data_IF_705816210942
#
_entry.id   IF_705816210942
#
_cell.length_a   1.000
_cell.length_b   1.000
_cell.length_c   1.000
_cell.angle_alpha   90.00
_cell.angle_beta   90.00
_cell.angle_gamma   90.00
#
_symmetry.space_group_name_H-M   'P 1'
#
loop_
_entity.id
_entity.type
_entity.pdbx_description
1 polymer ?
#
# COMPACT_ATOMS: atom_id res chain seq x y z
N UNK A 1 2.77 4.39 16.05
CA UNK A 1 2.55 4.43 14.20
C UNK A 1 3.50 5.34 13.53
N UNK A 2 3.80 6.09 13.65
CA UNK A 2 4.78 7.12 13.22
C UNK A 2 5.84 6.53 13.28
N UNK A 3 6.66 6.16 14.34
CA UNK A 3 7.58 5.08 15.28
C UNK A 3 7.85 3.74 15.46
N UNK A 4 6.65 2.97 14.27
CA UNK A 4 6.15 1.67 14.42
C UNK A 4 6.38 1.53 13.21
N UNK A 5 7.65 0.57 12.35
CA UNK A 5 7.96 -0.11 11.35
C UNK A 5 7.22 -0.93 11.31
N UNK A 6 6.34 -0.87 9.46
CA UNK A 6 6.14 -2.18 8.64
C UNK A 6 7.33 -3.37 8.95
N UNK A 7 6.52 -4.29 9.55
CA UNK A 7 7.86 -5.92 10.09
C UNK A 7 8.21 -6.47 8.61
N UNK A 8 6.82 -6.57 7.78
CA UNK A 8 7.39 -7.43 6.24
C UNK A 8 8.59 -6.45 5.52
N UNK A 9 8.63 -6.02 5.87
CA UNK A 9 9.71 -5.15 5.42
C UNK A 9 11.04 -5.37 6.15
N UNK A 10 10.79 -5.04 7.10
CA UNK A 10 12.31 -5.26 8.44
C UNK A 10 12.72 -7.08 7.98
N UNK A 11 11.77 -8.17 8.39
CA UNK A 11 11.70 -9.28 7.41
C UNK A 11 12.69 -9.44 6.42
N UNK A 12 12.59 -9.02 5.23
CA UNK A 12 12.93 -8.96 3.89
C UNK A 12 14.16 -7.82 4.03
N UNK A 13 15.20 -6.99 4.97
CA UNK A 13 16.44 -6.58 5.46
C UNK A 13 15.93 -5.53 4.37
N UNK A 14 15.23 -4.68 4.45
CA UNK A 14 14.46 -3.49 4.43
C UNK A 14 15.38 -2.66 4.88
N UNK A 15 16.15 -1.67 4.86
CA UNK A 15 16.93 -0.47 5.89
C UNK A 15 16.05 0.77 5.80
N UNK A 16 15.63 1.49 6.75
CA UNK A 16 14.77 2.47 7.11
C UNK A 16 13.64 2.27 6.32
N UNK A 17 12.57 0.90 6.39
CA UNK A 17 11.31 0.93 5.71
C UNK A 17 10.60 1.95 6.33
N UNK A 18 9.23 1.79 5.46
CA UNK A 18 8.46 3.04 6.17
C UNK A 18 7.52 2.67 7.69
N UNK A 19 6.55 3.59 7.94
CA UNK A 19 6.09 3.43 8.84
C UNK A 19 4.66 2.81 9.10
N UNK A 20 3.87 2.61 9.78
CA UNK A 20 2.19 2.33 9.66
C UNK A 20 1.66 3.49 9.44
N UNK A 21 2.21 4.77 9.77
CA UNK A 21 1.46 5.98 9.86
C UNK A 21 2.00 6.14 8.51
N UNK A 22 3.04 5.96 7.22
CA UNK A 22 3.12 6.23 5.79
C UNK A 22 2.04 5.44 4.89
N UNK A 23 2.06 3.47 5.31
CA UNK A 23 1.52 3.45 4.90
C UNK A 23 -0.19 4.31 4.33
N UNK A 24 -1.01 4.10 5.80
CA UNK A 24 -1.62 4.50 6.31
C UNK A 24 -1.99 6.06 5.60
N UNK A 25 -1.44 6.70 5.85
CA UNK A 25 -1.33 7.95 4.79
C UNK A 25 -1.43 7.61 2.96
N UNK A 26 -0.78 7.37 2.97
CA UNK A 26 -0.74 6.92 1.65
C UNK A 26 -2.04 5.68 0.52
N UNK A 27 -2.80 5.55 1.90
CA UNK A 27 -3.78 4.80 1.49
C UNK A 27 -4.93 5.53 1.17
N UNK A 28 -5.01 6.81 2.67
CA UNK A 28 -5.72 7.73 2.55
C UNK A 28 -5.75 8.75 1.44
N UNK A 29 -4.26 8.92 1.20
CA UNK A 29 -4.23 9.54 0.04
C UNK A 29 -4.98 8.66 -1.56
N UNK A 30 -4.54 7.35 -1.52
CA UNK A 30 -5.75 6.84 -2.46
C UNK A 30 -7.56 6.36 -2.68
N UNK A 31 -7.73 6.62 -1.58
CA UNK A 31 -9.24 6.79 -1.27
C UNK A 31 -9.62 8.61 -1.59
N UNK A 32 -8.66 9.32 -1.29
CA UNK A 32 -9.16 11.02 -1.85
C UNK A 32 -8.97 10.89 -3.50
N UNK A 33 -7.74 10.11 -4.34
CA UNK A 33 -7.50 10.70 -5.59
C UNK A 33 -8.13 9.56 -6.51
N UNK A 34 -9.29 8.39 -5.73
CA UNK A 34 -10.08 7.52 -6.51
C UNK A 34 -11.20 8.55 -7.43
N UNK A 35 -11.60 7.81 -8.56
CA UNK A 35 -12.63 8.59 -9.09
C UNK A 35 -13.97 7.93 -8.43
N UNK A 36 -14.79 9.42 -8.71
CA UNK A 36 -16.51 8.75 -7.76
C UNK A 36 -16.84 7.40 -8.61
N UNK A 37 -17.45 6.42 -7.75
CA UNK A 37 -17.60 5.51 -7.84
C UNK A 37 -18.92 5.16 -7.38
N UNK A 38 -20.04 5.45 -7.91
CA UNK A 38 -21.45 5.28 -7.79
C UNK A 38 -22.01 4.44 -6.42
N UNK A 39 -22.31 4.94 -5.50
CA UNK A 39 -22.89 4.37 -4.24
C UNK A 39 -21.73 4.39 -3.45
N UNK A 40 -20.56 4.77 -3.40
CA UNK A 40 -19.35 4.71 -2.48
C UNK A 40 -19.04 6.25 -1.84
N UNK A 41 -18.69 6.25 -0.32
CA UNK A 41 -18.88 7.16 0.00
C UNK A 41 -17.31 7.65 0.24
N UNK A 42 -16.57 8.42 -0.29
CA UNK A 42 -15.13 8.59 -0.44
C UNK A 42 -14.48 9.32 1.05
N UNK A 43 -15.49 9.93 1.85
CA UNK A 43 -15.03 10.18 3.26
C UNK A 43 -14.87 9.44 4.40
N UNK A 44 -15.79 8.59 4.10
CA UNK A 44 -16.07 7.08 4.38
C UNK A 44 -14.49 6.33 4.57
N UNK A 45 -14.25 5.99 3.44
CA UNK A 45 -13.01 5.23 2.55
C UNK A 45 -11.70 6.11 3.27
N UNK A 46 -11.44 7.53 3.39
CA UNK A 46 -10.92 8.08 3.77
C UNK A 46 -10.73 7.73 5.63
N UNK A 47 -11.93 7.68 6.21
CA UNK A 47 -11.77 7.70 7.49
C UNK A 47 -11.36 6.10 7.89
N UNK A 48 -11.52 5.33 6.97
CA UNK A 48 -11.36 3.62 7.41
C UNK A 48 -9.90 3.48 6.79
N UNK A 49 -9.24 3.61 6.17
CA UNK A 49 -7.88 4.36 5.82
C UNK A 49 -6.96 4.30 6.93
N UNK A 50 -7.27 5.75 7.65
CA UNK A 50 -6.63 6.51 8.97
C UNK A 50 -6.91 5.46 10.07
N UNK A 51 -7.63 4.34 10.02
CA UNK A 51 -8.18 4.15 11.61
C UNK A 51 -8.18 2.29 11.52
N UNK A 52 -7.65 1.53 10.20
CA UNK A 52 -7.71 0.09 10.04
C UNK A 52 -6.32 -0.31 11.09
N UNK A 53 -5.29 0.35 10.73
CA UNK A 53 -4.27 -0.55 11.43
C UNK A 53 -3.69 0.28 12.62
N UNK A 54 -5.17 1.44 13.14
CA UNK A 54 -4.57 2.31 14.65
C UNK A 54 -4.01 1.47 15.84
N UNK A 55 -4.88 -0.01 15.88
CA UNK A 55 -4.53 -0.79 16.81
C UNK A 55 -2.85 -0.78 17.19
N UNK A 56 -2.57 -1.38 15.66
CA UNK A 56 -0.96 -1.94 15.67
C UNK A 56 -0.08 -0.42 16.69
N UNK A 57 -0.57 0.69 16.64
CA UNK A 57 0.18 1.61 17.77
C UNK A 57 0.30 0.90 19.15
N UNK A 58 -0.44 -0.26 19.40
CA UNK A 58 -0.39 -1.27 20.91
C UNK A 58 0.31 -2.41 20.47
N UNK A 59 -0.78 -3.07 19.72
CA UNK A 59 -0.22 -4.22 18.84
C UNK A 59 1.06 -4.55 18.51
N UNK A 60 1.63 -3.81 17.84
CA UNK A 60 2.28 -4.08 16.59
C UNK A 60 2.25 -4.25 15.03
N UNK A 61 2.88 -4.28 14.27
CA UNK A 61 2.65 -5.36 13.13
C UNK A 61 2.70 -6.21 13.21
N UNK A 62 1.46 -7.36 13.84
CA UNK A 62 1.50 -8.73 13.60
C UNK A 62 1.19 -9.33 11.95
N UNK A 63 2.81 -9.63 11.28
CA UNK A 63 3.00 -10.51 10.37
C UNK A 63 2.23 -11.85 9.72
N UNK A 64 2.56 -12.60 9.01
CA UNK A 64 1.97 -14.04 8.95
C UNK A 64 2.90 -14.77 9.25
N UNK A 65 4.31 -14.20 9.25
CA UNK A 65 5.34 -15.04 10.01
C UNK A 65 5.57 -14.87 11.57
N UNK A 66 4.32 -14.22 12.18
CA UNK A 66 4.73 -14.10 13.61
C UNK A 66 3.60 -15.57 14.30
N UNK A 67 3.22 -16.25 12.90
CA UNK A 67 2.19 -17.43 13.41
C UNK A 67 0.93 -17.13 14.31
N UNK A 68 0.79 -15.78 14.28
CA UNK A 68 -0.33 -15.53 15.20
C UNK A 68 -1.75 -15.95 14.59
N UNK A 69 -2.89 -17.06 14.90
CA UNK A 69 -3.96 -16.91 14.20
C UNK A 69 -4.87 -15.71 14.26
N UNK A 70 -5.68 -15.50 12.96
CA UNK A 70 -6.19 -14.70 12.43
C UNK A 70 -7.24 -13.60 13.74
N UNK A 71 -7.75 -14.81 14.15
CA UNK A 71 -8.53 -14.71 15.57
C UNK A 71 -7.94 -14.07 16.68
N UNK A 72 -7.09 -14.52 17.15
CA UNK A 72 -5.96 -14.00 18.22
C UNK A 72 -5.22 -12.50 17.84
N UNK A 73 -5.48 -12.15 16.56
CA UNK A 73 -4.67 -11.22 16.09
C UNK A 73 -6.28 -10.22 16.23
N UNK A 74 -7.29 -10.22 15.65
CA UNK A 74 -8.17 -10.04 15.85
C UNK A 74 -8.92 -9.43 17.69
N UNK A 75 -8.58 -10.23 18.36
CA UNK A 75 -9.11 -10.15 19.33
C UNK A 75 -7.98 -9.25 19.71
N UNK A 76 -6.40 -9.33 19.71
CA UNK A 76 -5.27 -8.26 20.41
C UNK A 76 -5.99 -6.62 19.72
N UNK A 77 -6.11 -6.66 18.90
CA UNK A 77 -6.42 -5.44 17.68
C UNK A 77 -7.51 -4.75 18.69
N UNK A 78 -8.99 -5.96 18.85
CA UNK A 78 -9.66 -5.12 19.29
C UNK A 78 -9.85 -4.87 20.74
N UNK A 79 -9.35 -4.95 21.41
CA UNK A 79 -8.58 -5.10 23.00
C UNK A 79 -7.66 -3.61 22.86
N UNK A 80 -6.60 -3.17 22.00
CA UNK A 80 -5.99 -2.19 22.05
C UNK A 80 -7.32 -1.22 21.45
N UNK A 81 -8.09 -1.48 20.79
CA UNK A 81 -8.78 -0.30 20.04
C UNK A 81 -9.56 0.00 21.07
N UNK A 82 -10.28 -1.33 22.21
CA UNK A 82 -11.01 -0.25 23.61
C UNK A 82 -10.56 0.42 24.41
N UNK A 83 -9.11 -0.40 24.71
CA UNK A 83 -8.20 0.73 25.49
C UNK A 83 -8.06 2.44 25.07
N UNK A 84 -8.21 2.44 23.82
CA UNK A 84 -7.49 3.89 22.73
C UNK A 84 -9.06 4.59 22.87
N UNK A 85 -10.36 4.09 22.93
CA UNK A 85 -11.24 4.55 23.04
C UNK A 85 -11.92 5.05 24.42
N UNK A 86 -11.43 4.42 25.52
CA UNK A 86 -11.52 4.81 26.43
C UNK A 86 -10.43 6.01 27.03
N UNK A 87 -9.34 5.60 26.71
CA UNK A 87 -8.30 7.23 26.65
C UNK A 87 -9.30 8.28 26.05
N UNK A 88 -10.40 8.31 25.16
CA UNK A 88 -10.67 9.43 23.94
C UNK A 88 -11.74 9.71 25.20
N UNK A 89 -12.27 9.21 26.09
CA UNK A 89 -13.39 9.48 26.76
C UNK A 89 -14.67 8.99 26.70
N UNK A 90 -14.77 7.73 25.48
CA UNK A 90 -15.72 7.20 24.71
C UNK A 90 -16.69 8.14 24.14
N UNK A 91 -18.10 7.82 23.75
CA UNK A 91 -19.24 8.50 23.31
C UNK A 91 -18.69 8.75 21.47
N UNK A 92 -19.32 9.55 21.11
CA UNK A 92 -20.01 9.10 19.40
C UNK A 92 -18.62 9.16 18.75
N UNK A 93 -17.21 9.98 19.02
CA UNK A 93 -15.82 9.35 18.12
C UNK A 93 -15.49 7.96 18.15
N UNK A 94 -14.98 8.11 19.96
CA UNK A 94 -15.20 6.33 19.96
C UNK A 94 -15.78 5.48 19.78
N UNK A 95 -17.00 5.71 19.47
CA UNK A 95 -18.08 4.73 18.62
C UNK A 95 -18.10 5.00 17.05
N UNK A 96 -17.89 6.07 16.60
CA UNK A 96 -16.96 6.00 14.84
C UNK A 96 -15.98 5.49 14.86
N UNK A 97 -15.18 5.82 15.65
CA UNK A 97 -13.42 4.64 15.36
C UNK A 97 -13.78 3.33 15.57
N UNK A 98 -14.69 2.71 16.26
CA UNK A 98 -14.68 1.22 16.62
C UNK A 98 -15.90 1.08 15.22
N UNK A 99 -16.80 1.47 15.15
CA UNK A 99 -17.44 0.78 13.87
C UNK A 99 -16.77 1.24 12.25
N UNK A 100 -15.99 1.94 12.11
CA UNK A 100 -14.74 2.28 11.09
C UNK A 100 -13.99 0.81 11.11
N UNK A 101 -13.17 0.47 12.26
CA UNK A 101 -12.44 -0.38 12.90
C UNK A 101 -13.06 -1.81 12.32
N UNK A 102 -14.27 -2.53 12.33
CA UNK A 102 -15.25 -3.03 12.48
C UNK A 102 -15.43 -3.16 11.31
N UNK A 103 -15.94 -2.60 10.52
CA UNK A 103 -16.39 -2.40 9.16
C UNK A 103 -15.83 -2.62 8.62
N UNK A 104 -13.94 -2.38 8.69
CA UNK A 104 -12.67 -2.98 7.61
C UNK A 104 -12.62 -4.50 8.39
N UNK A 105 -12.33 -4.70 9.35
CA UNK A 105 -12.09 -6.30 9.81
C UNK A 105 -12.94 -7.17 8.97
N UNK A 106 -14.44 -6.78 9.53
CA UNK A 106 -15.39 -7.96 9.02
C UNK A 106 -16.01 -7.52 6.98
N UNK A 107 -15.20 -6.92 6.53
CA UNK A 107 -15.01 -6.30 5.06
C UNK A 107 -16.82 -5.88 4.56
N UNK A 108 -17.33 -5.48 5.59
CA UNK A 108 -18.77 -5.50 5.37
C UNK A 108 -19.75 -4.36 4.59
N UNK A 109 -18.90 -3.30 3.70
CA UNK A 109 -19.32 -2.73 2.72
C UNK A 109 -18.98 -2.42 1.61
N UNK A 110 -18.70 -1.87 0.42
CA UNK A 110 -18.13 -1.59 -0.45
C UNK A 110 -17.22 -0.22 -0.04
N UNK A 111 -16.81 0.52 0.59
CA UNK A 111 -15.99 1.09 1.08
C UNK A 111 -14.62 0.38 2.09
N UNK A 112 -15.21 -0.95 2.76
CA UNK A 112 -14.01 -1.36 3.31
C UNK A 112 -13.57 -2.36 2.05
N UNK A 113 -14.55 -2.94 1.45
CA UNK A 113 -13.75 -3.84 0.35
C UNK A 113 -12.62 -3.03 -0.68
N UNK A 114 -13.13 -1.54 -0.67
CA UNK A 114 -12.17 -0.84 -1.85
C UNK A 114 -11.01 -0.31 -0.97
N UNK A 115 -10.93 0.04 -0.15
CA UNK A 115 -10.12 0.06 1.16
C UNK A 115 -8.93 -1.18 1.63
N UNK A 116 -9.73 -2.19 1.63
CA UNK A 116 -9.12 -3.49 2.03
C UNK A 116 -8.01 -3.99 0.35
N UNK A 117 -8.41 -3.20 -0.63
CA UNK A 117 -7.79 -2.90 -1.96
C UNK A 117 -6.61 -2.18 -2.17
N UNK A 118 -6.47 -1.36 -1.42
CA UNK A 118 -5.97 0.05 -1.25
C UNK A 118 -4.69 -0.32 -0.33
N UNK A 119 -4.88 -1.34 0.88
CA UNK A 119 -3.92 -1.97 1.81
C UNK A 119 -2.85 -3.05 0.34
N UNK A 120 -3.32 -3.53 0.38
CA UNK A 120 -2.68 -4.79 -0.69
C UNK A 120 -1.97 -3.33 -2.07
N UNK A 121 -2.86 -3.10 -2.54
CA UNK A 121 -2.44 -2.33 -3.64
C UNK A 121 -0.90 -1.53 -3.10
N UNK A 122 -1.03 -0.57 -2.04
CA UNK A 122 -0.78 0.10 -1.36
C UNK A 122 1.15 -1.06 -1.40
N UNK A 123 0.97 -1.45 -0.94
CA UNK A 123 1.77 -3.06 -0.30
C UNK A 123 2.34 -3.30 -1.16
N UNK A 124 2.04 -3.25 -2.43
CA UNK A 124 2.72 -3.84 -3.93
C UNK A 124 3.59 -3.15 -4.61
N UNK A 125 2.92 -1.60 -4.65
CA UNK A 125 3.72 -0.62 -4.99
C UNK A 125 4.89 -0.01 -4.27
N UNK A 126 4.73 -0.20 -2.68
CA UNK A 126 6.12 0.09 -1.82
C UNK A 126 6.99 -1.01 -1.94
N UNK A 127 6.46 -2.80 -1.89
CA UNK A 127 7.10 -3.42 -2.63
C UNK A 127 8.44 -3.10 -3.63
N UNK A 128 7.65 -2.33 -5.40
CA UNK A 128 7.88 -2.16 -6.19
C UNK A 128 9.10 -1.22 -6.45
N UNK A 129 8.74 -0.46 -5.46
CA UNK A 129 9.76 0.52 -4.78
C UNK A 129 10.93 0.23 -4.24
N UNK A 130 10.66 -0.77 -3.65
CA UNK A 130 11.96 -1.24 -2.55
C UNK A 130 12.69 -2.03 -3.07
N UNK A 131 11.91 -2.40 -4.49
CA UNK A 131 13.21 -3.71 -5.27
C UNK A 131 13.96 -2.89 -6.06
N UNK A 132 13.38 -1.69 -6.54
CA UNK A 132 14.29 -0.73 -7.17
C UNK A 132 15.09 0.04 -6.63
N UNK A 133 14.84 0.79 -4.86
CA UNK A 133 15.54 1.14 -4.34
C UNK A 133 17.10 0.44 -4.00
N UNK A 134 16.76 -1.06 -3.46
CA UNK A 134 17.38 -1.79 -3.01
C UNK A 134 18.15 -3.09 -3.12
N UNK A 135 17.62 -3.22 -4.52
CA UNK A 135 18.22 -4.27 -5.73
C UNK A 135 17.52 -5.29 -4.73
N UNK A 136 16.10 -5.85 -3.95
CA UNK A 136 15.64 -7.14 -3.38
C UNK A 136 14.82 -7.75 -4.58
N UNK A 137 14.37 -8.77 -4.10
CA UNK A 137 13.27 -9.57 -4.80
C UNK A 137 12.28 -9.96 -3.69
N UNK A 138 11.05 -8.89 -3.96
CA UNK A 138 10.07 -8.79 -3.28
C UNK A 138 8.91 -9.63 -3.78
N UNK A 139 8.93 -10.90 -4.67
CA UNK A 139 8.14 -11.82 -5.37
C UNK A 139 6.40 -12.12 -4.40
N UNK A 140 7.35 -12.05 -3.04
CA UNK A 140 6.19 -13.02 -1.74
C UNK A 140 4.72 -11.63 -1.68
N UNK A 141 5.48 -10.73 -1.62
CA UNK A 141 4.42 -9.20 -2.28
C UNK A 141 3.22 -9.61 -2.78
N UNK A 142 3.74 -9.73 -4.07
CA UNK A 142 2.94 -10.08 -5.23
C UNK A 142 1.82 -11.57 -5.52
N UNK A 143 2.51 -12.48 -4.51
CA UNK A 143 1.97 -13.52 -4.97
C UNK A 143 1.12 -13.24 -3.89
N UNK A 144 1.28 -13.14 -2.88
CA UNK A 144 0.39 -13.22 -1.48
C UNK A 144 -1.07 -12.42 -2.05
N UNK A 145 -1.04 -11.63 -2.82
CA UNK A 145 -2.39 -10.43 -3.32
C UNK A 145 -2.46 -11.13 -4.64
N UNK A 146 -2.16 -11.88 -5.13
CA UNK A 146 -2.53 -12.45 -6.19
C UNK A 146 -4.30 -12.90 -6.01
N UNK A 147 -5.36 -12.68 -7.10
CA UNK A 147 -6.46 -13.27 -6.81
C UNK A 147 -7.46 -12.84 -6.00
N UNK A 148 -6.75 -11.46 -5.11
CA UNK A 148 -7.32 -11.03 -3.67
C UNK A 148 -8.10 -9.46 -3.93
N UNK A 149 -7.89 -9.04 -4.89
CA UNK A 149 -8.40 -8.04 -5.52
C UNK A 149 -9.80 -7.91 -5.64
N UNK A 150 -10.73 -7.19 -5.11
CA UNK A 150 -12.46 -7.48 -4.77
C UNK A 150 -13.08 -6.37 -5.97
N UNK A 151 -13.00 -4.88 -5.93
CA UNK A 151 -13.14 -3.76 -6.74
C UNK A 151 -12.45 -4.13 -7.94
N UNK A 152 -13.00 -3.16 -8.92
CA UNK A 152 -12.43 -3.15 -10.51
C UNK A 152 -11.38 -2.01 -10.13
N UNK A 153 -11.56 -1.03 -9.42
CA UNK A 153 -10.19 -0.17 -9.13
C UNK A 153 -9.34 -0.71 -8.41
N UNK A 154 -9.23 -1.48 -7.43
CA UNK A 154 -8.45 -2.31 -7.00
C UNK A 154 -7.39 -3.16 -8.06
N UNK A 155 -8.18 -3.92 -8.75
CA UNK A 155 -7.97 -4.97 -9.87
C UNK A 155 -7.26 -3.99 -10.81
N UNK A 156 -7.88 -2.68 -11.20
CA UNK A 156 -6.91 -2.02 -12.38
C UNK A 156 -6.04 -1.40 -11.49
N UNK A 157 -5.68 -0.50 -10.64
CA UNK A 157 -4.70 -0.18 -10.09
C UNK A 157 -3.44 -1.43 -9.95
N UNK A 158 -3.84 -2.59 -9.42
CA UNK A 158 -2.81 -3.96 -9.00
C UNK A 158 -2.42 -4.09 -10.48
N UNK A 159 -3.18 -3.89 -11.17
CA UNK A 159 -2.49 -4.53 -12.67
C UNK A 159 -1.41 -3.76 -13.43
N UNK A 160 -1.79 -2.25 -13.21
CA UNK A 160 -1.09 -1.08 -13.30
C UNK A 160 0.68 -1.72 -12.49
N UNK A 161 0.63 -1.62 -11.25
CA UNK A 161 1.56 -1.61 -10.89
C UNK A 161 2.22 -3.14 -11.19
N UNK A 162 2.03 -4.28 -11.36
CA UNK A 162 2.08 -5.37 -11.97
C UNK A 162 3.14 -5.29 -13.46
N UNK A 163 2.77 -4.25 -14.20
CA UNK A 163 2.63 -4.19 -15.60
C UNK A 163 4.11 -3.19 -15.18
N UNK A 164 3.69 -2.10 -14.66
CA UNK A 164 5.52 -1.31 -14.47
C UNK A 164 6.49 -2.80 -13.87
N UNK A 165 6.15 -3.44 -13.16
CA UNK A 165 7.39 -4.21 -12.49
C UNK A 165 7.86 -5.31 -13.48
N UNK A 166 6.97 -5.67 -14.38
CA UNK A 166 7.13 -6.55 -15.60
C UNK A 166 7.93 -5.91 -16.52
N UNK A 167 7.59 -4.83 -17.27
CA UNK A 167 8.67 -4.05 -17.90
C UNK A 167 9.80 -3.88 -17.10
N UNK A 168 10.24 -3.44 -15.84
CA UNK A 168 11.65 -3.02 -15.37
C UNK A 168 12.22 -4.66 -15.83
N UNK A 169 11.59 -5.69 -15.34
CA UNK A 169 12.39 -6.62 -15.60
C UNK A 169 12.96 -7.51 -16.46
N UNK A 170 12.19 -7.08 -17.80
CA UNK A 170 12.59 -7.25 -19.22
C UNK A 170 13.66 -6.18 -19.55
N UNK A 171 14.16 -5.13 -19.23
CA UNK A 171 15.19 -4.02 -19.16
C UNK A 171 16.33 -4.40 -18.48
N UNK A 172 16.40 -5.04 -17.61
CA UNK A 172 17.78 -5.39 -16.79
C UNK A 172 18.54 -6.02 -17.57
N UNK A 173 19.75 -6.04 -17.82
CA UNK A 173 21.14 -6.67 -18.63
C UNK A 173 20.79 -7.95 -18.17
N UNK A 174 20.96 -8.66 -19.61
CA UNK A 174 20.84 -10.55 -19.28
C UNK A 174 21.62 -11.06 -18.53
N UNK A 175 22.62 -10.72 -18.01
CA UNK A 175 23.71 -11.07 -16.76
C UNK A 175 22.73 -11.64 -15.63
N UNK A 176 21.82 -11.20 -14.88
CA UNK A 176 20.99 -10.98 -13.81
C UNK A 176 19.87 -11.67 -13.95
N UNK A 177 19.26 -11.94 -15.50
CA UNK A 177 17.94 -12.68 -15.52
C UNK A 177 17.89 -14.34 -15.77
N UNK A 178 18.76 -14.89 -15.21
CA UNK A 178 19.37 -16.13 -14.83
C UNK A 178 18.55 -16.76 -13.69
N UNK A 179 18.19 -15.92 -13.46
CA UNK A 179 17.30 -16.37 -11.68
C UNK A 179 16.08 -16.56 -11.72
N UNK A 180 15.44 -15.41 -12.87
CA UNK A 180 14.04 -15.32 -12.26
C UNK A 180 12.86 -15.97 -13.57
N UNK A 181 13.99 -16.75 -14.90
CA UNK A 181 12.86 -17.12 -15.53
C UNK A 181 12.12 -19.28 -15.22
N UNK A 182 12.73 -19.22 -13.66
CA UNK A 182 12.53 -20.39 -13.54
C UNK A 182 10.99 -20.53 -12.76
N UNK A 183 10.16 -19.37 -12.41
CA UNK A 183 8.95 -19.32 -11.71
C UNK A 183 7.67 -18.81 -12.12
N UNK A 184 8.01 -18.96 -13.57
CA UNK A 184 6.75 -18.18 -14.20
C UNK A 184 5.95 -18.92 -15.73
N UNK A 185 6.47 -20.19 -15.59
CA UNK A 185 5.18 -21.66 -15.70
C UNK A 185 3.99 -21.84 -14.83
N UNK A 186 3.11 -21.05 -14.76
CA UNK A 186 1.66 -21.82 -14.50
C UNK A 186 1.01 -20.43 -14.25
N UNK A 187 0.36 -19.65 -15.04
CA UNK A 187 -1.04 -19.13 -15.22
C UNK A 187 -1.17 -19.16 -16.43
N UNK A 188 -2.51 -19.81 -16.66
CA UNK A 188 -3.19 -19.93 -18.57
C UNK A 188 -4.10 -18.68 -18.26
N UNK A 189 -4.26 -18.95 -19.11
CA UNK A 189 -5.19 -17.58 -20.19
C UNK A 189 -6.88 -17.27 -19.74
N UNK A 190 -7.06 -16.27 -19.43
CA UNK A 190 -8.34 -15.94 -19.61
C UNK A 190 -8.58 -14.32 -20.19
N UNK A 191 -8.57 -14.51 -21.39
CA UNK A 191 -9.46 -13.56 -22.27
C UNK A 191 -10.59 -12.68 -21.99
N UNK A 192 -10.17 -10.96 -21.59
CA UNK A 192 -11.45 -10.08 -21.41
C UNK A 192 -11.22 -9.28 -22.33
N UNK A 193 -12.35 -9.47 -22.57
CA UNK A 193 -12.69 -7.96 -24.13
C UNK A 193 -12.47 -7.05 -23.00
N UNK A 194 -12.10 -5.72 -24.14
CA UNK A 194 -12.40 -4.46 -24.04
C UNK A 194 -13.48 -4.00 -24.07
N UNK A 195 -14.67 -3.28 -22.89
CA UNK A 195 -15.82 -2.62 -23.15
C UNK A 195 -15.67 -1.06 -22.75
N UNK A 196 -15.22 0.17 -23.68
CA UNK A 196 -16.04 0.66 -23.95
C UNK A 196 -15.23 1.75 -22.54
N UNK A 197 -14.22 3.02 -22.65
CA UNK A 197 -14.11 4.46 -22.40
C UNK A 197 -14.37 4.17 -20.22
N UNK A 198 -12.87 3.85 -20.43
CA UNK A 198 -12.00 4.15 -18.70
C UNK A 198 -11.57 5.43 -18.89
N UNK A 199 -11.50 6.20 -17.60
CA UNK A 199 -11.22 7.90 -17.39
C UNK A 199 -9.50 7.28 -17.20
N UNK A 200 -9.00 6.88 -18.31
CA UNK A 200 -7.51 6.53 -18.06
C UNK A 200 -6.55 7.09 -17.59
N UNK A 201 -6.65 8.46 -18.28
CA UNK A 201 -5.68 9.20 -18.35
C UNK A 201 -5.39 10.03 -17.18
N UNK A 202 -6.66 10.77 -16.05
CA UNK A 202 -6.71 11.51 -14.45
C UNK A 202 -6.13 10.47 -13.88
N UNK A 203 -5.82 9.28 -13.75
CA UNK A 203 -5.72 8.07 -12.29
C UNK A 203 -3.93 7.50 -12.46
N UNK A 204 -3.56 7.53 -14.16
CA UNK A 204 -2.32 7.84 -14.59
C UNK A 204 -1.22 9.14 -13.84
N UNK A 205 -2.15 10.24 -13.76
CA UNK A 205 -1.52 11.56 -13.27
C UNK A 205 -1.52 11.33 -11.89
N UNK A 206 -2.40 10.38 -10.94
CA UNK A 206 -2.66 10.57 -9.35
C UNK A 206 -1.66 9.39 -8.60
N UNK A 207 -1.75 8.22 -9.72
CA UNK A 207 -0.65 7.72 -9.11
C UNK A 207 0.69 7.91 -9.80
N UNK A 208 1.05 9.16 -10.30
CA UNK A 208 2.32 9.48 -10.32
C UNK A 208 2.72 10.58 -9.55
N UNK A 209 1.85 11.56 -9.05
CA UNK A 209 1.47 12.06 -7.98
C UNK A 209 1.91 11.92 -6.52
N UNK A 210 1.17 10.47 -6.72
CA UNK A 210 1.60 9.94 -5.45
C UNK A 210 3.12 9.02 -5.24
N UNK A 211 3.09 8.49 -6.47
CA UNK A 211 4.76 7.76 -6.41
C UNK A 211 6.19 9.37 -6.30
N UNK A 212 5.28 10.50 -7.30
CA UNK A 212 6.38 11.74 -7.25
C UNK A 212 6.93 12.21 -5.57
N UNK A 213 5.43 12.21 -4.94
CA UNK A 213 5.95 12.15 -3.18
C UNK A 213 6.42 11.82 -2.72
N UNK A 214 6.58 10.08 -2.98
CA UNK A 214 7.36 8.86 -2.16
C UNK A 214 8.63 9.19 -2.50
N UNK A 215 9.05 9.41 -4.10
CA UNK A 215 10.46 9.88 -4.18
C UNK A 215 11.03 10.78 -3.92
N UNK A 216 10.21 12.01 -3.50
CA UNK A 216 10.69 13.35 -3.40
C UNK A 216 11.00 13.45 -2.24
N UNK A 217 10.14 12.66 -0.80
CA UNK A 217 10.54 12.57 0.49
C UNK A 217 11.64 11.86 0.81
N UNK A 218 12.51 10.98 -0.25
CA UNK A 218 13.74 10.94 0.48
C UNK A 218 15.22 11.76 -0.47
N UNK A 219 14.78 12.69 -1.73
CA UNK A 219 15.88 13.28 -2.03
C UNK A 219 16.17 14.51 -1.56
N UNK A 220 15.76 14.86 -0.20
CA UNK A 220 16.26 15.56 0.90
C UNK A 220 17.40 15.34 1.26
N UNK A 221 17.80 14.45 1.61
CA UNK A 221 19.73 14.06 1.38
C UNK A 221 20.34 14.07 0.45
N UNK A 222 19.96 14.14 -0.60
CA UNK A 222 21.10 14.89 -1.97
C UNK A 222 20.69 16.04 -2.66
N UNK A 223 20.15 16.95 -2.46
CA UNK A 223 19.89 18.17 -2.79
C UNK A 223 21.07 19.16 -2.42
N UNK A 224 22.00 18.87 -1.76
CA UNK A 224 22.76 19.79 -1.45
C UNK A 224 24.33 19.79 -2.51
N UNK A 225 24.43 18.94 -2.99
CA UNK A 225 25.58 18.86 -3.95
C UNK A 225 25.33 19.39 -5.67
N UNK A 226 23.97 19.70 -5.66
CA UNK A 226 23.94 19.68 -7.34
C UNK A 226 23.61 21.71 -7.44
N UNK A 227 23.48 22.08 -6.38
CA UNK A 227 23.06 23.14 -6.36
C UNK A 227 24.24 24.25 -5.99
N UNK A 228 25.70 23.60 -5.46
CA UNK A 228 26.86 24.71 -5.44
C UNK A 228 27.77 24.45 -6.59
N UNK A 229 27.07 23.48 -7.55
CA UNK A 229 27.79 23.70 -9.10
C UNK A 229 27.25 24.54 -10.17
N UNK A 230 26.09 24.88 -9.76
CA UNK A 230 25.61 25.98 -11.07
C UNK A 230 25.53 27.43 -10.21
N UNK A 231 26.90 27.67 -9.58
CA UNK A 231 26.71 29.35 -8.87
C UNK A 231 28.61 29.25 -9.07
N UNK A 232 28.84 28.18 -9.10
CA UNK A 232 31.12 28.89 -9.41
C UNK A 232 31.33 28.10 -10.79
N UNK A 233 30.46 28.26 -11.60
CA UNK A 233 30.97 27.89 -13.29
C UNK A 233 30.81 28.80 -14.08
N UNK A 234 29.95 29.83 -13.75
CA UNK A 234 29.84 31.03 -14.83
C UNK A 234 30.92 32.05 -14.43
N UNK A 235 32.22 31.85 -14.51
CA UNK A 235 33.44 33.08 -14.40
C UNK A 235 34.52 32.62 -15.16
#
# INVERSE_FOLDING_TARGET
MATTKRKGWINHGINHPESIADHMYLMALMALIAGDIPGLDRERCMKIAIVHDIAEAIVGDITPSDGVPKAEKSRREQEALNEMCKILGGGLRADEIQELWAEYENNSSMEASLVKDFDKVEMILQALEYETEHGKVLDEFFLSTAGKFQTDVGKSWAAEVISRRNKRSLSMPIKDAALLVQNNCLLHHGSVRSTGDAPGWRSLLLVRLAIFVSQKKRYQKSFCFIQENIENGAS
#
